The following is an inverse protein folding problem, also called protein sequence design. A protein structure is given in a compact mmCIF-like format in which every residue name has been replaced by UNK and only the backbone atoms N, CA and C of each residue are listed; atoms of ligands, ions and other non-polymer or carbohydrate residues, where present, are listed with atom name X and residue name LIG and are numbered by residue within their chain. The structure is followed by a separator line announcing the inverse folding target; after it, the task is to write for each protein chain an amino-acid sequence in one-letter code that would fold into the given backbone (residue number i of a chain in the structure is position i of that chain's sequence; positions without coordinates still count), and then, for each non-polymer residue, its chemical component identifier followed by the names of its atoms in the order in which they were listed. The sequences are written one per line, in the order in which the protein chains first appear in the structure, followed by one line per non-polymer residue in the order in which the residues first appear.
data_IF_966871889613
#
_entry.id   IF_966871889613
#
_cell.length_a   1.000
_cell.length_b   1.000
_cell.length_c   1.000
_cell.angle_alpha   90.00
_cell.angle_beta   90.00
_cell.angle_gamma   90.00
#
_symmetry.space_group_name_H-M   'P 1'
#
loop_
_entity.id
_entity.type
_entity.pdbx_description
1 polymer ?
#
# COMPACT_ATOMS: atom_id res chain seq x y z
N UNK A 1 16.28 13.60 -10.66
CA UNK A 1 15.39 13.31 -9.66
C UNK A 1 14.56 12.31 -9.85
N UNK A 2 14.59 11.27 -9.01
CA UNK A 2 13.79 9.99 -8.90
C UNK A 2 12.81 10.17 -8.99
N UNK A 3 12.02 9.24 -9.84
CA UNK A 3 10.72 8.60 -9.82
C UNK A 3 10.30 8.72 -8.24
N UNK A 4 8.40 9.10 -7.94
CA UNK A 4 7.89 9.41 -7.13
C UNK A 4 7.24 7.98 -7.04
N UNK A 5 6.72 7.41 -5.92
CA UNK A 5 6.02 6.41 -5.55
C UNK A 5 5.35 6.30 -4.44
N UNK A 6 3.36 6.51 -4.35
CA UNK A 6 2.82 6.08 -3.40
C UNK A 6 2.43 4.40 -2.58
N UNK A 7 2.75 4.77 -1.40
CA UNK A 7 3.10 3.65 -0.68
C UNK A 7 1.51 3.31 0.00
N UNK A 8 0.69 2.18 -0.09
CA UNK A 8 -0.15 1.85 0.46
C UNK A 8 -0.03 1.20 1.66
N UNK A 9 -1.16 0.58 2.49
CA UNK A 9 -1.77 0.17 3.89
C UNK A 9 -0.96 -1.08 3.54
N UNK A 10 -1.07 -2.36 2.75
CA UNK A 10 -1.27 -3.51 2.55
C UNK A 10 0.39 -3.65 2.24
N UNK A 11 1.10 -3.16 1.38
CA UNK A 11 2.87 -2.86 1.25
C UNK A 11 3.33 -2.89 2.13
N UNK A 12 3.03 -1.89 3.49
CA UNK A 12 3.64 -2.20 4.81
C UNK A 12 3.34 -3.04 5.59
N UNK A 13 1.98 -3.41 5.46
CA UNK A 13 1.51 -4.63 6.18
C UNK A 13 2.38 -6.03 5.64
N UNK A 14 2.46 -6.40 4.49
CA UNK A 14 3.24 -7.27 3.74
C UNK A 14 4.57 -7.51 4.24
N UNK A 15 5.50 -6.14 4.36
CA UNK A 15 7.13 -5.85 4.73
C UNK A 15 6.81 -6.14 6.64
N UNK A 16 6.01 -5.87 7.05
CA UNK A 16 5.96 -6.22 8.60
C UNK A 16 5.15 -7.29 9.25
N UNK A 17 4.31 -8.09 8.23
CA UNK A 17 3.72 -9.19 8.72
C UNK A 17 5.05 -10.28 8.75
N UNK A 18 4.20 -11.30 9.68
CA UNK A 18 5.20 -12.76 10.01
C UNK A 18 4.83 -13.33 8.81
N UNK A 19 5.95 -14.34 8.41
CA UNK A 19 5.86 -15.05 7.51
C UNK A 19 4.43 -15.96 7.47
N UNK A 20 3.80 -15.88 6.53
CA UNK A 20 2.18 -16.69 6.18
C UNK A 20 2.68 -18.07 5.83
N UNK A 21 1.82 -18.89 6.32
CA UNK A 21 2.05 -20.30 5.93
C UNK A 21 0.95 -21.12 4.93
N UNK A 22 0.07 -19.89 3.95
CA UNK A 22 -0.34 -19.63 2.81
C UNK A 22 0.51 -19.17 1.50
N UNK A 23 0.85 -20.32 0.76
CA UNK A 23 2.09 -19.85 0.09
C UNK A 23 1.51 -18.80 -1.43
N UNK A 24 0.52 -18.60 -1.15
CA UNK A 24 0.13 -17.15 -2.16
C UNK A 24 0.18 -16.48 -1.39
N UNK A 25 -0.26 -15.87 -0.13
CA UNK A 25 0.02 -14.61 0.67
C UNK A 25 2.19 -14.88 0.92
N UNK A 26 2.27 -16.01 1.07
CA UNK A 26 4.08 -15.39 1.16
C UNK A 26 4.77 -15.62 0.02
N UNK A 27 4.15 -15.44 -1.13
CA UNK A 27 4.19 -15.38 -2.58
C UNK A 27 4.96 -13.43 -2.70
N UNK A 28 3.52 -13.05 -1.90
CA UNK A 28 3.39 -11.65 -2.22
C UNK A 28 4.36 -11.25 -0.97
N UNK A 29 3.93 -11.45 0.32
CA UNK A 29 5.49 -11.18 0.79
C UNK A 29 6.96 -10.65 0.49
N UNK A 30 7.34 -12.18 -0.37
CA UNK A 30 8.22 -12.16 -0.72
C UNK A 30 9.00 -10.54 -1.75
N UNK A 31 7.76 -10.84 -2.73
CA UNK A 31 7.47 -10.22 -3.94
C UNK A 31 7.86 -8.92 -3.52
N UNK A 32 6.64 -8.44 -2.30
CA UNK A 32 6.89 -7.08 -1.74
C UNK A 32 8.69 -6.65 -0.85
N UNK A 33 8.89 -7.53 -0.33
CA UNK A 33 10.19 -7.53 0.73
C UNK A 33 11.12 -7.15 -0.99
N UNK A 34 11.57 -8.11 -1.84
CA UNK A 34 12.37 -7.62 -2.71
C UNK A 34 12.12 -6.71 -3.27
N UNK A 35 11.13 -6.37 -3.70
CA UNK A 35 10.40 -4.45 -4.57
C UNK A 35 11.12 -3.68 -3.18
N UNK A 36 10.95 -4.07 -1.89
CA UNK A 36 11.30 -2.95 -0.68
C UNK A 36 12.73 -2.74 -0.71
N UNK A 37 13.54 -3.74 -0.71
CA UNK A 37 14.66 -3.51 -0.41
C UNK A 37 15.24 -3.36 -1.93
N UNK A 38 15.00 -3.17 -2.91
CA UNK A 38 15.95 -3.24 -4.37
C UNK A 38 15.31 -2.22 -5.18
N UNK A 39 14.24 -1.63 -5.26
CA UNK A 39 13.47 -0.67 -5.53
C UNK A 39 13.13 0.13 -5.13
N UNK A 40 12.59 0.59 -3.89
CA UNK A 40 12.35 1.24 -3.32
C UNK A 40 13.30 2.84 -3.04
N UNK A 41 14.53 2.07 -2.65
CA UNK A 41 15.32 3.34 -2.22
C UNK A 41 16.22 4.16 -3.17
N UNK A 42 15.50 3.92 -4.94
CA UNK A 42 15.99 4.73 -6.11
C UNK A 42 14.68 5.32 -6.34
N UNK A 43 13.74 5.64 -5.15
CA UNK A 43 12.01 6.32 -5.25
C UNK A 43 11.99 7.12 -4.34
N UNK A 44 11.35 8.46 -4.49
CA UNK A 44 10.65 9.40 -3.88
C UNK A 44 9.72 8.47 -2.98
N UNK A 45 9.81 7.85 -2.02
CA UNK A 45 8.21 7.12 -1.46
C UNK A 45 7.84 8.19 -0.66
N UNK A 46 6.01 8.16 -0.99
CA UNK A 46 5.04 8.88 -0.19
C UNK A 46 3.90 8.16 0.95
N UNK A 47 3.34 8.53 1.62
CA UNK A 47 2.15 8.10 1.82
C UNK A 47 1.02 8.93 2.35
N UNK A 48 -0.50 8.72 2.44
CA UNK A 48 -1.32 9.50 2.75
C UNK A 48 -1.75 9.57 4.81
N UNK A 49 -2.10 10.73 5.08
CA UNK A 49 -2.43 10.70 6.34
C UNK A 49 -3.47 9.03 6.83
N UNK A 50 -4.45 9.07 5.43
CA UNK A 50 -5.39 7.70 5.70
C UNK A 50 -4.76 6.24 5.85
N UNK A 51 -3.18 6.32 5.20
CA UNK A 51 -2.32 5.35 5.30
C UNK A 51 -1.65 5.26 6.94
N UNK A 52 -1.46 5.73 7.34
CA UNK A 52 -0.70 6.27 8.85
C UNK A 52 -1.96 5.64 10.05
N UNK A 53 -3.19 6.44 9.91
CA UNK A 53 -4.96 5.88 10.67
C UNK A 53 -4.78 4.21 10.52
N UNK A 54 -5.02 3.69 9.45
CA UNK A 54 -4.93 2.07 9.22
C UNK A 54 -4.02 1.37 9.63
N UNK A 55 -2.54 1.99 9.93
CA UNK A 55 -1.48 0.85 10.37
C UNK A 55 -1.42 1.02 11.48
N UNK A 56 -1.93 2.23 12.23
CA UNK A 56 -1.88 2.17 13.87
C UNK A 56 -3.04 1.74 14.05
N UNK A 57 -4.04 0.74 13.75
CA UNK A 57 -5.10 -0.14 14.04
C UNK A 57 -4.64 -1.33 14.25
N UNK A 58 -5.27 -2.25 15.40
CA UNK A 58 -5.07 -3.23 15.89
C UNK A 58 -4.42 -3.31 16.60
N UNK A 59 -2.99 -4.66 16.63
CA UNK A 59 -2.78 -5.38 17.66
C UNK A 59 -1.36 -3.95 17.73
N UNK A 60 -1.10 -3.24 18.96
CA UNK A 60 -0.42 -2.41 19.37
C UNK A 60 1.40 -3.03 19.35
N UNK A 61 1.43 -4.18 19.30
CA UNK A 61 2.72 -4.47 18.80
C UNK A 61 3.17 -4.60 17.16
N UNK A 62 2.43 -5.03 16.74
CA UNK A 62 2.40 -5.07 15.09
C UNK A 62 1.89 -3.48 14.52
N UNK A 63 1.44 -2.30 14.74
CA UNK A 63 1.29 -1.00 14.54
C UNK A 63 1.81 -0.61 14.76
N UNK A 64 3.02 -0.83 15.93
CA UNK A 64 4.17 0.24 16.51
C UNK A 64 5.58 -0.35 15.40
N UNK A 65 5.63 -1.34 14.62
CA UNK A 65 6.58 -2.15 13.42
C UNK A 65 6.07 -1.73 12.26
N UNK A 66 4.57 -1.27 11.91
CA UNK A 66 4.20 -0.33 10.65
C UNK A 66 4.69 0.62 10.53
N UNK A 67 4.58 1.57 11.55
CA UNK A 67 4.59 2.62 11.93
C UNK A 67 6.15 3.10 12.11
N UNK A 68 7.17 1.59 12.41
CA UNK A 68 8.44 2.25 12.60
C UNK A 68 8.85 2.33 10.97
N UNK A 69 8.21 1.71 10.23
CA UNK A 69 8.63 1.05 8.73
C UNK A 69 8.39 2.31 7.91
N UNK A 70 6.70 2.99 8.41
CA UNK A 70 6.28 4.22 7.44
C UNK A 70 7.30 5.37 7.57
N UNK A 71 7.50 5.26 8.87
CA UNK A 71 7.65 6.78 9.62
C UNK A 71 9.04 7.45 8.32
N UNK A 72 9.89 6.61 7.59
CA UNK A 72 10.81 7.22 6.93
C UNK A 72 10.13 7.89 5.69
N UNK A 73 8.97 7.64 5.27
CA UNK A 73 8.32 8.59 3.97
C UNK A 73 7.85 9.22 4.48
N UNK A 74 7.73 10.69 3.62
CA UNK A 74 7.10 11.90 3.22
C UNK A 74 5.22 11.65 3.15
N UNK A 75 4.80 12.14 4.18
CA UNK A 75 3.15 12.28 4.14
C UNK A 75 3.33 13.46 3.24
N UNK A 76 1.95 13.23 2.44
CA UNK A 76 1.49 14.31 1.34
C UNK A 76 0.02 14.78 2.46
N UNK A 77 0.17 15.53 2.54
CA UNK A 77 -0.65 16.86 2.38
C UNK A 77 -1.82 16.83 1.47
N UNK A 78 -3.32 16.47 2.31
CA UNK A 78 -4.24 16.51 1.42
C UNK A 78 -4.90 17.90 1.20
N UNK A 79 -4.36 18.04 -0.33
CA UNK A 79 -5.47 18.88 -0.60
C UNK A 79 -6.49 19.51 -0.83
N UNK A 80 -7.44 20.26 -0.39
CA UNK A 80 -8.70 20.37 -1.26
C UNK A 80 -9.03 19.74 -2.38
N UNK A 81 -8.71 19.89 -3.28
CA UNK A 81 -8.38 18.91 -4.70
C UNK A 81 -8.90 17.64 -4.67
N UNK A 82 -7.73 17.13 -3.91
CA UNK A 82 -7.53 16.03 -3.90
C UNK A 82 -9.04 15.00 -2.92
N UNK A 83 -9.41 15.92 -2.13
CA UNK A 83 -10.67 15.42 -1.22
C UNK A 83 -12.01 15.41 -2.24
N UNK A 84 -11.82 16.64 -3.04
CA UNK A 84 -12.96 16.68 -3.70
C UNK A 84 -12.83 15.57 -4.96
N UNK A 85 -11.78 15.25 -5.79
CA UNK A 85 -11.91 14.72 -6.59
C UNK A 85 -11.65 12.98 -5.85
N UNK A 86 -11.50 12.75 -4.49
CA UNK A 86 -11.85 11.53 -3.96
C UNK A 86 -13.18 11.28 -3.89
N UNK A 87 -14.04 12.19 -3.35
CA UNK A 87 -15.33 12.45 -3.05
C UNK A 87 -15.95 11.93 -4.18
N UNK A 88 -15.81 12.50 -5.29
CA UNK A 88 -16.09 12.28 -6.74
C UNK A 88 -16.01 11.16 -6.97
N UNK A 89 -14.83 10.06 -6.70
CA UNK A 89 -14.33 8.92 -6.97
C UNK A 89 -15.36 7.96 -6.10
N UNK A 90 -15.30 8.52 -4.92
CA UNK A 90 -16.10 7.40 -4.04
C UNK A 90 -17.60 7.73 -4.15
N UNK A 91 -18.09 8.25 -5.02
CA UNK A 91 -19.82 8.47 -5.37
C UNK A 91 -19.24 7.51 -6.69
N UNK A 92 -18.52 7.05 -7.65
CA UNK A 92 -18.50 6.06 -8.66
C UNK A 92 -18.43 4.99 -8.02
N UNK A 93 -17.51 4.67 -6.82
CA UNK A 93 -17.00 3.31 -6.02
C UNK A 93 -17.71 3.00 -5.26
N UNK A 94 -19.04 3.32 -5.11
CA UNK A 94 -20.72 2.76 -4.49
C UNK A 94 -20.70 1.60 -5.54
N UNK A 95 -20.99 2.06 -6.63
CA UNK A 95 -20.99 0.74 -7.59
C UNK A 95 -20.28 -0.29 -7.51
N UNK A 96 -19.00 -0.15 -7.05
CA UNK A 96 -18.10 -1.62 -7.09
C UNK A 96 -17.95 -1.94 -5.83
N UNK A 97 -19.07 -1.73 -4.72
CA UNK A 97 -18.91 -2.39 -3.74
C UNK A 97 -20.16 -3.67 -3.88
N UNK A 98 -20.96 -3.42 -5.24
CA UNK A 98 -21.83 -4.23 -5.44
C UNK A 98 -21.54 -5.39 -6.37
N UNK A 99 -20.36 -5.63 -7.01
CA UNK A 99 -19.22 -6.26 -7.43
C UNK A 99 -17.82 -6.87 -6.60
N UNK A 100 -18.34 -8.03 -6.16
CA UNK A 100 -17.51 -8.48 -5.39
C UNK A 100 -15.96 -8.62 -5.90
N UNK A 101 -14.86 -8.36 -4.69
CA UNK A 101 -13.74 -8.29 -4.58
C UNK A 101 -12.73 -7.33 -6.08
N UNK A 102 -12.30 -6.64 -5.92
CA UNK A 102 -11.72 -6.05 -6.69
C UNK A 102 -9.56 -5.86 -6.71
N UNK A 103 -8.67 -6.25 -7.21
CA UNK A 103 -7.19 -6.47 -7.03
C UNK A 103 -6.77 -5.18 -6.47
N UNK A 104 -5.59 -5.58 -5.69
CA UNK A 104 -4.07 -5.02 -5.04
C UNK A 104 -3.64 -4.77 -6.53
N UNK A 105 -3.25 -3.75 -7.01
CA UNK A 105 -2.36 -3.16 -7.99
C UNK A 105 -0.75 -3.84 -8.18
N UNK A 106 -0.34 -4.51 -8.86
CA UNK A 106 0.99 -4.61 -8.51
C UNK A 106 1.85 -4.19 -10.00
N UNK A 107 2.84 -3.93 -10.03
CA UNK A 107 3.85 -3.08 -11.30
C UNK A 107 4.70 -4.29 -10.79
N UNK A 108 4.98 -5.39 -12.27
CA UNK A 108 6.04 -6.36 -12.18
C UNK A 108 6.43 -5.74 -13.84
N UNK A 109 7.74 -5.90 -13.97
CA UNK A 109 8.74 -5.30 -14.57
C UNK A 109 8.26 -5.91 -16.14
N UNK A 110 7.36 -7.16 -16.29
CA UNK A 110 7.42 -7.90 -17.49
C UNK A 110 5.55 -7.50 -17.93
N UNK A 111 4.65 -6.85 -17.55
CA UNK A 111 3.13 -6.30 -17.32
C UNK A 111 2.22 -6.82 -16.75
N UNK A 112 1.09 -6.22 -16.88
CA UNK A 112 0.22 -6.62 -15.85
C UNK A 112 -0.25 -8.15 -15.79
N UNK A 113 -0.12 -8.76 -14.87
CA UNK A 113 -1.16 -9.80 -14.94
C UNK A 113 -1.52 -10.35 -13.44
N UNK A 114 -3.14 -10.49 -13.85
CA UNK A 114 -4.37 -10.98 -13.71
C UNK A 114 -4.11 -12.07 -13.13
N UNK A 115 -4.42 -12.27 -11.41
CA UNK A 115 -4.53 -13.72 -11.02
C UNK A 115 -5.83 -13.35 -9.87
N UNK A 116 -6.70 -14.21 -9.89
CA UNK A 116 -7.80 -14.15 -9.35
C UNK A 116 -7.64 -14.57 -8.07
#
# INVERSE_FOLDING_TARGET
MKPTVYIETSIISYVTARASRDLIVTAHQQLTLDWWDHALPKLDAYVSPVVIEEIAKGDPVAAGKRIEKASVFAVLELSSEIQDLAENTLRLSTYRKKLGQIPIIWPLPYGMVWIT
#
